data_IF_829991638399
#
_entry.id   IF_829991638399
#
_cell.length_a   1.000
_cell.length_b   1.000
_cell.length_c   1.000
_cell.angle_alpha   90.00
_cell.angle_beta   90.00
_cell.angle_gamma   90.00
#
_symmetry.space_group_name_H-M   'P 1'
#
loop_
_entity.id
_entity.type
_entity.pdbx_description
1 polymer ?
#
# COMPACT_ATOMS: atom_id res chain seq x y z
N UNK A 1 42.44 -1.29 24.52
CA UNK A 1 41.57 -2.71 25.45
C UNK A 1 41.14 -3.31 24.57
N UNK A 2 41.37 -4.50 24.78
CA UNK A 2 41.06 -5.54 23.55
C UNK A 2 39.03 -5.80 24.18
N UNK A 3 38.04 -5.68 23.06
CA UNK A 3 36.87 -5.71 23.12
C UNK A 3 36.42 -7.22 23.36
N UNK A 4 36.28 -7.53 24.72
CA UNK A 4 35.66 -8.93 25.05
C UNK A 4 34.76 -9.37 24.52
N UNK A 5 34.86 -9.88 23.26
CA UNK A 5 33.57 -10.81 22.59
C UNK A 5 32.40 -11.54 22.90
N UNK A 6 33.03 -12.50 24.50
CA UNK A 6 32.37 -13.10 25.24
C UNK A 6 31.20 -11.81 26.22
N UNK A 7 31.63 -10.80 26.48
CA UNK A 7 30.93 -9.99 27.43
C UNK A 7 29.79 -9.36 26.19
N UNK A 8 30.23 -9.15 24.99
CA UNK A 8 29.54 -8.72 23.88
C UNK A 8 28.39 -9.82 23.58
N UNK A 9 28.51 -10.92 23.30
CA UNK A 9 27.54 -11.88 23.20
C UNK A 9 26.67 -12.35 24.05
N UNK A 10 26.99 -12.40 25.16
CA UNK A 10 25.97 -12.35 26.57
C UNK A 10 25.52 -11.35 26.93
N UNK A 11 25.40 -9.82 26.61
CA UNK A 11 24.64 -8.79 26.56
C UNK A 11 23.23 -8.64 25.34
N UNK A 12 23.92 -9.61 24.12
CA UNK A 12 23.14 -9.74 23.06
C UNK A 12 22.03 -10.91 23.13
N UNK A 13 22.44 -11.95 23.96
CA UNK A 13 21.92 -13.16 24.57
C UNK A 13 20.72 -12.28 25.71
N UNK A 14 21.20 -12.41 26.43
CA UNK A 14 20.01 -11.41 27.49
C UNK A 14 18.97 -10.12 26.50
N UNK A 15 19.51 -9.44 25.60
CA UNK A 15 18.98 -8.84 24.43
C UNK A 15 17.56 -8.95 24.18
N UNK A 16 17.86 -10.14 23.77
CA UNK A 16 17.03 -11.21 22.67
C UNK A 16 15.81 -11.94 23.79
N UNK A 17 16.41 -12.15 24.87
CA UNK A 17 15.37 -12.42 26.15
C UNK A 17 14.53 -11.51 26.30
N UNK A 18 14.97 -10.59 26.41
CA UNK A 18 14.16 -9.43 27.06
C UNK A 18 13.19 -9.49 26.16
N UNK A 19 13.41 -8.72 24.91
CA UNK A 19 13.18 -8.46 23.68
C UNK A 19 12.08 -9.35 23.22
N UNK A 20 12.38 -10.90 23.53
CA UNK A 20 10.97 -11.94 22.99
C UNK A 20 9.96 -11.79 24.33
N UNK A 21 10.64 -11.51 25.58
CA UNK A 21 9.12 -11.80 26.38
C UNK A 21 8.58 -10.45 26.68
N UNK A 22 8.79 -9.50 26.06
CA UNK A 22 8.08 -7.88 26.09
C UNK A 22 7.42 -7.90 24.74
N UNK A 23 7.46 -8.92 23.77
CA UNK A 23 6.70 -8.85 22.68
C UNK A 23 5.74 -10.15 22.89
N UNK A 24 5.87 -11.37 23.41
CA UNK A 24 5.25 -12.28 23.90
C UNK A 24 3.92 -11.59 24.88
N UNK A 25 3.93 -10.37 26.09
CA UNK A 25 3.77 -9.91 27.14
C UNK A 25 2.79 -8.87 26.25
N UNK A 26 2.93 -8.09 25.26
CA UNK A 26 2.81 -7.24 24.64
C UNK A 26 1.62 -7.99 23.56
N UNK A 27 2.04 -9.18 22.81
CA UNK A 27 0.61 -9.91 22.17
C UNK A 27 -0.03 -10.32 23.26
N UNK A 28 0.01 -10.62 24.44
CA UNK A 28 -1.05 -11.34 25.38
C UNK A 28 -1.77 -10.06 25.41
N UNK A 29 -1.25 -9.03 25.83
CA UNK A 29 -1.96 -7.79 26.80
C UNK A 29 -2.52 -7.07 25.31
N UNK A 30 -2.14 -6.90 24.32
CA UNK A 30 -2.95 -6.18 23.26
C UNK A 30 -3.34 -7.36 21.61
N UNK A 31 -3.10 -8.12 21.61
CA UNK A 31 -3.34 -8.88 20.78
C UNK A 31 -4.56 -9.51 20.47
N UNK A 32 -5.38 -9.71 21.17
CA UNK A 32 -7.09 -9.55 21.15
C UNK A 32 -7.25 -8.30 20.93
N UNK A 33 -7.21 -7.01 21.71
CA UNK A 33 -7.79 -5.98 21.46
C UNK A 33 -7.45 -5.14 19.64
N UNK A 34 -6.53 -5.57 19.66
CA UNK A 34 -6.16 -5.11 18.22
C UNK A 34 -6.47 -6.35 16.95
N UNK A 35 -6.72 -7.28 17.21
CA UNK A 35 -7.93 -8.56 16.63
C UNK A 35 -8.89 -7.54 16.44
N UNK A 36 -9.37 -7.45 17.60
CA UNK A 36 -11.13 -6.86 17.37
C UNK A 36 -10.97 -5.43 16.88
N UNK A 37 -10.45 -4.77 17.01
CA UNK A 37 -10.10 -3.25 16.17
C UNK A 37 -10.11 -3.79 14.77
N UNK A 38 -9.22 -4.39 14.22
CA UNK A 38 -9.40 -4.55 12.87
C UNK A 38 -10.55 -5.76 12.13
N UNK A 39 -11.22 -6.36 13.00
CA UNK A 39 -11.87 -6.89 12.41
C UNK A 39 -13.41 -6.38 12.89
N UNK A 40 -13.31 -4.69 13.43
CA UNK A 40 -14.71 -3.71 13.58
C UNK A 40 -14.84 -3.06 12.89
N UNK A 41 -15.97 -2.73 11.93
CA UNK A 41 -16.62 -1.88 11.36
C UNK A 41 -16.76 -0.77 11.89
N UNK A 42 -16.50 -0.33 13.25
CA UNK A 42 -16.53 0.94 14.28
C UNK A 42 -15.32 1.51 13.61
N UNK A 43 -15.51 3.14 13.43
CA UNK A 43 -14.71 4.10 12.51
C UNK A 43 -13.77 3.97 13.97
N UNK A 44 -12.70 4.12 13.77
CA UNK A 44 -11.63 4.47 14.63
C UNK A 44 -11.51 5.77 15.55
N UNK A 45 -11.88 5.82 16.80
CA UNK A 45 -11.57 7.10 17.55
C UNK A 45 -10.21 7.41 17.24
N UNK A 46 -10.40 8.39 16.57
CA UNK A 46 -9.18 9.14 16.53
C UNK A 46 -8.97 11.17 17.25
N UNK A 47 -9.14 10.57 18.28
CA UNK A 47 -9.93 12.20 18.92
C UNK A 47 -9.09 13.46 18.46
N UNK A 48 -7.76 13.24 18.22
CA UNK A 48 -7.34 14.42 17.75
C UNK A 48 -7.27 14.57 16.39
N UNK A 49 -7.97 14.16 15.39
CA UNK A 49 -7.83 14.03 14.44
C UNK A 49 -9.60 14.47 13.85
N UNK A 50 -10.26 13.90 14.63
CA UNK A 50 -12.01 13.57 14.51
C UNK A 50 -11.78 15.67 15.05
N UNK A 51 -11.14 16.17 16.38
CA UNK A 51 -11.24 17.49 16.03
C UNK A 51 -10.82 18.47 15.11
N UNK A 52 -9.69 17.88 14.39
CA UNK A 52 -9.86 18.81 13.33
C UNK A 52 -10.56 18.68 12.20
N UNK A 53 -11.30 17.55 11.64
CA UNK A 53 -12.26 17.17 10.63
C UNK A 53 -13.56 17.93 11.06
N UNK A 54 -14.10 17.82 12.49
CA UNK A 54 -15.12 18.55 12.25
C UNK A 54 -14.76 20.47 12.79
N UNK A 55 -14.22 20.49 13.55
CA UNK A 55 -13.60 21.99 13.52
C UNK A 55 -12.77 23.07 12.61
N UNK A 56 -12.22 22.35 11.49
CA UNK A 56 -12.17 22.22 9.69
C UNK A 56 -12.74 22.16 8.77
N UNK A 57 -14.18 21.61 9.00
CA UNK A 57 -14.57 21.06 7.95
C UNK A 57 -13.63 20.64 6.73
N UNK A 58 -14.49 20.76 5.38
CA UNK A 58 -13.66 20.30 3.86
C UNK A 58 -12.45 20.96 3.56
N UNK A 59 -12.23 21.80 4.24
CA UNK A 59 -10.66 22.71 4.39
C UNK A 59 -9.72 22.51 5.28
N UNK A 60 -10.24 21.36 5.95
CA UNK A 60 -9.42 21.03 7.41
C UNK A 60 -8.02 20.18 6.44
N UNK A 61 -7.99 19.03 6.06
CA UNK A 61 -7.07 18.51 5.14
C UNK A 61 -5.88 19.59 4.18
N UNK A 62 -6.78 20.53 3.76
CA UNK A 62 -5.61 21.33 3.02
C UNK A 62 -4.92 22.30 4.03
N UNK A 63 -5.77 22.60 4.79
CA UNK A 63 -4.77 23.62 5.85
C UNK A 63 -3.77 22.87 6.68
N UNK A 64 -3.76 21.49 7.02
CA UNK A 64 -3.37 20.61 7.82
C UNK A 64 -1.92 19.96 6.95
N UNK A 65 -2.35 19.72 5.66
CA UNK A 65 -0.89 18.99 5.36
C UNK A 65 -0.22 20.34 3.84
N UNK A 66 -0.46 21.33 3.96
CA UNK A 66 -0.28 22.65 2.88
C UNK A 66 -0.03 22.32 1.64
N UNK A 67 -1.10 21.47 1.07
CA UNK A 67 -0.65 20.89 -0.22
C UNK A 67 -1.49 21.82 -0.93
N UNK A 68 -1.15 22.45 -2.12
CA UNK A 68 -1.89 22.96 -3.28
C UNK A 68 -2.62 22.40 -3.75
N UNK A 69 -4.10 22.80 -4.77
CA UNK A 69 -4.94 22.45 -5.28
C UNK A 69 -4.31 21.05 -6.02
N UNK A 70 -3.19 21.69 -7.24
CA UNK A 70 -2.62 20.47 -8.01
C UNK A 70 -1.97 19.48 -7.13
N UNK A 71 -1.49 19.24 -6.58
CA UNK A 71 -1.19 18.32 -5.09
C UNK A 71 -2.13 17.26 -4.71
N UNK A 72 -3.41 17.87 -4.36
CA UNK A 72 -4.06 17.00 -4.12
C UNK A 72 -4.90 16.49 -5.55
N UNK A 73 -5.24 16.68 -6.43
CA UNK A 73 -5.41 16.36 -8.13
C UNK A 73 -4.47 15.23 -8.10
N UNK A 74 -3.48 15.37 -7.83
CA UNK A 74 -1.95 14.46 -8.53
C UNK A 74 -2.34 13.12 -7.39
N UNK A 75 -2.37 12.95 -6.24
CA UNK A 75 -2.93 12.34 -5.25
C UNK A 75 -4.34 11.16 -5.06
N UNK A 76 -5.19 12.35 -6.04
CA UNK A 76 -6.45 11.64 -6.39
C UNK A 76 -6.51 11.15 -7.64
N UNK A 77 -5.69 11.60 -9.01
CA UNK A 77 -5.26 10.79 -9.79
C UNK A 77 -4.74 8.94 -10.08
N UNK A 78 -4.07 9.18 -8.57
CA UNK A 78 -3.74 7.62 -8.04
C UNK A 78 -5.13 6.70 -7.31
N UNK A 79 -5.71 7.09 -6.86
CA UNK A 79 -7.05 6.21 -6.37
C UNK A 79 -7.39 6.00 -7.33
N UNK A 80 -8.05 4.23 -6.84
CA UNK A 80 -8.58 3.55 -8.22
C UNK A 80 -10.23 3.42 -6.84
N UNK A 81 -10.99 3.87 -7.25
CA UNK A 81 -12.14 4.31 -6.80
C UNK A 81 -12.88 2.14 -6.95
N UNK A 82 -12.54 1.62 -7.95
CA UNK A 82 -12.93 0.14 -8.24
C UNK A 82 -12.62 -0.84 -6.59
N UNK A 83 -11.25 -0.52 -6.59
CA UNK A 83 -10.41 -1.66 -5.03
C UNK A 83 -10.21 -0.45 -4.43
N UNK A 84 -10.57 0.31 -3.71
CA UNK A 84 -10.49 1.51 -3.01
C UNK A 84 -9.04 1.38 -2.34
N UNK A 85 -7.97 1.52 -3.27
CA UNK A 85 -6.55 1.81 -3.32
C UNK A 85 -5.94 2.77 -4.39
N UNK A 86 -4.78 3.10 -3.60
CA UNK A 86 -3.90 4.24 -4.19
C UNK A 86 -2.78 3.51 -5.08
N UNK A 87 -2.32 3.75 -6.30
CA UNK A 87 -1.16 2.96 -6.89
C UNK A 87 -1.55 2.99 -8.41
N UNK A 88 -0.72 2.32 -9.05
CA UNK A 88 -0.54 2.16 -10.34
C UNK A 88 -1.30 1.00 -11.07
N UNK A 89 -2.00 0.69 -12.06
CA UNK A 89 -2.39 -0.27 -12.51
C UNK A 89 -1.55 -0.85 -13.83
N UNK A 90 -1.54 -1.56 -14.53
CA UNK A 90 -0.70 -2.29 -15.31
C UNK A 90 -1.63 -3.45 -16.45
N UNK A 91 -1.44 -3.12 -17.38
CA UNK A 91 -2.61 -4.05 -18.22
C UNK A 91 -1.38 -5.43 -18.83
N UNK A 92 -1.70 -6.80 -18.42
CA UNK A 92 -0.29 -7.95 -19.29
C UNK A 92 -1.90 -8.55 -19.95
N UNK A 93 -1.09 -9.04 -20.74
CA UNK A 93 -1.51 -10.17 -21.64
C UNK A 93 -0.77 -11.54 -21.95
N UNK A 94 -0.53 -12.50 -21.81
CA UNK A 94 -0.27 -13.54 -21.98
C UNK A 94 -0.08 -14.46 -23.51
N UNK A 95 0.67 -14.79 -23.71
CA UNK A 95 0.71 -15.87 -24.63
C UNK A 95 0.01 -16.64 -24.62
N UNK A 96 -1.04 -17.80 -25.52
CA UNK A 96 -1.41 -18.72 -25.64
C UNK A 96 -0.45 -19.66 -25.11
N UNK A 97 0.77 -20.05 -25.49
CA UNK A 97 1.18 -21.18 -24.87
C UNK A 97 1.73 -21.17 -23.39
N UNK A 98 2.16 -19.33 -23.12
CA UNK A 98 2.47 -19.28 -21.48
C UNK A 98 3.94 -18.89 -21.59
N UNK A 99 3.99 -18.66 -22.62
CA UNK A 99 5.49 -18.01 -22.21
C UNK A 99 6.36 -16.73 -22.76
N UNK A 100 5.29 -16.03 -22.69
CA UNK A 100 5.86 -14.66 -22.93
C UNK A 100 4.81 -14.10 -22.74
N UNK A 101 4.74 -12.70 -21.56
CA UNK A 101 4.62 -11.80 -20.84
C UNK A 101 4.27 -10.02 -21.99
N UNK A 102 3.38 -9.64 -22.25
CA UNK A 102 3.21 -8.52 -22.75
C UNK A 102 2.65 -7.39 -21.67
N UNK A 103 3.18 -6.48 -21.57
CA UNK A 103 3.27 -5.68 -20.26
C UNK A 103 2.60 -4.07 -20.44
N UNK A 104 2.08 -3.30 -19.63
CA UNK A 104 1.96 -1.73 -20.22
C UNK A 104 2.94 -1.25 -19.14
N UNK A 105 3.49 -0.26 -19.71
CA UNK A 105 3.69 1.03 -19.48
C UNK A 105 2.37 1.54 -17.75
N UNK A 106 3.13 1.91 -16.53
CA UNK A 106 1.99 2.08 -15.30
C UNK A 106 1.10 3.35 -15.82
N UNK A 107 -0.12 2.94 -15.74
CA UNK A 107 -1.05 3.74 -15.59
C UNK A 107 -1.56 4.55 -14.22
N UNK A 108 -2.32 5.52 -14.01
CA UNK A 108 -2.68 5.92 -12.48
C UNK A 108 -4.07 5.12 -12.27
N UNK A 109 -4.45 5.24 -11.00
CA UNK A 109 -5.10 4.10 -10.33
C UNK A 109 -6.52 5.00 -10.72
N UNK A 110 -6.72 6.02 -10.73
CA UNK A 110 -8.07 6.51 -11.38
C UNK A 110 -8.18 6.15 -12.88
N UNK A 111 -7.21 5.80 -13.65
CA UNK A 111 -7.62 5.26 -15.15
C UNK A 111 -8.43 4.14 -14.89
N UNK A 112 -9.47 4.18 -15.92
CA UNK A 112 -10.88 2.78 -15.99
C UNK A 112 -9.81 2.02 -17.11
N UNK A 113 -10.28 0.62 -16.30
CA UNK A 113 -9.37 -0.51 -16.88
C UNK A 113 -9.68 -0.44 -18.14
N UNK A 114 -10.67 -0.44 -18.87
CA UNK A 114 -11.48 -0.35 -20.24
C UNK A 114 -10.32 0.79 -21.36
N UNK A 115 -10.20 1.45 -20.64
CA UNK A 115 -9.36 2.93 -21.08
C UNK A 115 -7.78 2.25 -21.88
N UNK A 116 -7.22 1.52 -20.52
CA UNK A 116 -6.19 1.10 -21.00
C UNK A 116 -5.94 -0.03 -21.28
N UNK A 117 -7.22 -1.28 -21.74
CA UNK A 117 -7.24 -2.37 -22.60
C UNK A 117 -7.72 -1.51 -23.91
N UNK A 118 -8.20 -0.36 -24.39
CA UNK A 118 -8.83 0.20 -25.52
C UNK A 118 -7.81 1.00 -26.35
N UNK A 119 -6.70 1.56 -25.46
CA UNK A 119 -5.59 2.07 -25.44
C UNK A 119 -4.29 1.09 -26.32
N UNK A 120 -4.42 -0.38 -25.74
CA UNK A 120 -3.33 -1.34 -26.22
C UNK A 120 -3.95 -2.29 -27.02
N UNK A 121 -5.18 -2.37 -27.69
CA UNK A 121 -5.90 -3.27 -28.45
C UNK A 121 -5.17 -3.57 -30.10
N UNK A 122 -4.58 -2.44 -31.12
CA UNK A 122 -3.89 -2.36 -31.33
C UNK A 122 -2.18 -3.33 -31.19
N UNK A 123 -1.89 -3.60 -29.90
CA UNK A 123 -0.43 -4.07 -30.16
C UNK A 123 -1.12 -5.43 -29.77
N UNK A 124 -2.00 -5.78 -29.11
CA UNK A 124 -2.84 -7.54 -28.89
C UNK A 124 -3.10 -7.94 -30.25
N UNK A 125 -4.19 -6.98 -31.27
CA UNK A 125 -3.61 -7.44 -32.57
C UNK A 125 -3.02 -7.76 -33.48
N UNK A 126 -2.04 -6.83 -33.25
CA UNK A 126 -0.42 -7.07 -33.84
C UNK A 126 0.42 -8.47 -33.35
N UNK A 127 0.17 -9.15 -32.11
CA UNK A 127 0.35 -9.92 -31.58
C UNK A 127 -0.18 -11.49 -32.16
N UNK A 128 -1.48 -11.19 -32.24
CA UNK A 128 -2.07 -12.28 -32.62
C UNK A 128 -1.87 -12.58 -34.49
N UNK A 129 -1.36 -11.55 -34.75
CA UNK A 129 -1.30 -12.11 -36.20
C UNK A 129 0.43 -12.62 -36.66
N UNK A 130 1.37 -12.48 -35.14
CA UNK A 130 2.49 -13.13 -35.28
C UNK A 130 2.77 -14.63 -35.12
N UNK A 131 1.39 -15.31 -35.46
CA UNK A 131 1.79 -16.55 -35.20
C UNK A 131 2.05 -17.38 -36.58
N UNK A 132 3.00 -17.88 -36.74
CA UNK A 132 3.01 -18.90 -37.49
C UNK A 132 5.10 -18.76 -37.85
N UNK A 133 5.58 -19.47 -37.50
CA UNK A 133 6.76 -19.68 -37.29
C UNK A 133 7.77 -21.08 -37.24
#
# INVERSE_FOLDING_TARGET
MPINANAVLNRLQDQTIRDRSYLEASFTIHGEPARAANESDEAAAHPIMDKFITGLGSEGIRTLTNFTVTQFETLWSYFSGKHDLYGYKIETAVSPDGRYVAMSTADAGSVHDLTIMNSRHHVQFANLAKSAS
#
